data_IF_955558249075
#
_entry.id   IF_955558249075
#
_cell.length_a   1.000
_cell.length_b   1.000
_cell.length_c   1.000
_cell.angle_alpha   90.00
_cell.angle_beta   90.00
_cell.angle_gamma   90.00
#
_symmetry.space_group_name_H-M   'P 1'
#
loop_
_entity.id
_entity.type
_entity.pdbx_description
1 polymer ?
#
# COMPACT_ATOMS: atom_id res chain seq x y z
N UNK A 1 -66.17 25.93 15.19
CA UNK A 1 -66.25 25.40 16.61
C UNK A 1 -66.06 23.66 16.15
N UNK A 2 -64.86 23.04 17.19
CA UNK A 2 -64.76 21.75 16.93
C UNK A 2 -64.17 21.25 16.36
N UNK A 3 -63.01 20.02 16.10
CA UNK A 3 -61.51 20.62 16.89
C UNK A 3 -60.76 19.52 16.45
N UNK A 4 -59.46 19.97 17.02
CA UNK A 4 -58.58 19.24 16.88
C UNK A 4 -58.31 17.62 16.43
N UNK A 5 -57.63 17.39 15.78
CA UNK A 5 -57.43 16.34 16.05
C UNK A 5 -55.62 15.73 15.25
N UNK A 6 -54.36 16.42 15.83
CA UNK A 6 -53.28 15.64 15.70
C UNK A 6 -52.83 14.12 14.60
N UNK A 7 -52.90 13.91 13.65
CA UNK A 7 -52.47 12.94 12.90
C UNK A 7 -51.12 12.76 13.83
N UNK A 8 -50.71 12.04 14.75
CA UNK A 8 -49.78 10.97 14.50
C UNK A 8 -49.88 9.90 14.22
N UNK A 9 -49.51 10.07 12.56
CA UNK A 9 -49.12 8.54 11.74
C UNK A 9 -47.92 8.13 12.73
N UNK A 10 -48.36 6.84 13.23
CA UNK A 10 -47.06 6.15 13.77
C UNK A 10 -47.05 5.76 12.76
N UNK A 11 -46.20 5.19 12.07
CA UNK A 11 -45.31 4.50 11.25
C UNK A 11 -45.32 3.25 12.01
N UNK A 12 -45.51 2.50 11.95
CA UNK A 12 -45.25 1.28 12.62
C UNK A 12 -44.43 0.80 11.69
N UNK A 13 -42.94 1.03 11.73
CA UNK A 13 -41.68 0.69 11.48
C UNK A 13 -41.60 -1.19 11.83
N UNK A 14 -42.41 -1.94 11.19
CA UNK A 14 -42.11 -3.04 11.55
C UNK A 14 -40.38 -3.02 11.28
N UNK A 15 -39.81 -3.20 12.30
CA UNK A 15 -38.52 -3.64 12.59
C UNK A 15 -38.42 -5.17 12.15
N UNK A 16 -38.18 -4.79 10.74
CA UNK A 16 -38.15 -6.40 10.08
C UNK A 16 -36.45 -6.67 10.83
N UNK A 17 -36.32 -7.11 11.82
CA UNK A 17 -34.94 -8.03 12.37
C UNK A 17 -35.58 -9.23 11.18
N UNK A 18 -35.04 -9.36 10.22
CA UNK A 18 -34.54 -10.19 9.27
C UNK A 18 -33.61 -10.81 10.10
N UNK A 19 -33.66 -11.68 11.38
CA UNK A 19 -33.20 -13.29 11.43
C UNK A 19 -32.64 -13.52 10.53
N UNK A 20 -31.30 -13.15 10.11
CA UNK A 20 -30.83 -14.18 9.53
C UNK A 20 -30.33 -14.91 10.37
N UNK A 21 -31.28 -16.22 10.73
CA UNK A 21 -30.79 -17.45 11.10
C UNK A 21 -30.42 -17.70 9.50
N UNK A 22 -28.75 -18.61 10.27
CA UNK A 22 -27.88 -18.65 8.93
C UNK A 22 -28.63 -20.61 8.92
N UNK A 23 -29.44 -20.57 7.66
CA UNK A 23 -29.90 -21.76 7.17
C UNK A 23 -29.30 -22.76 7.14
N UNK A 24 -27.69 -22.29 6.85
CA UNK A 24 -27.10 -23.81 6.87
C UNK A 24 -26.78 -24.45 8.42
N UNK A 25 -27.65 -25.74 8.69
CA UNK A 25 -27.29 -26.56 9.52
C UNK A 25 -25.91 -26.75 9.87
N UNK A 26 -24.90 -25.99 9.38
CA UNK A 26 -23.37 -26.43 9.64
C UNK A 26 -23.22 -24.97 11.09
N UNK A 27 -22.46 -26.54 11.59
CA UNK A 27 -21.66 -25.57 12.86
C UNK A 27 -21.09 -24.80 12.95
N UNK A 28 -21.12 -23.40 12.72
CA UNK A 28 -19.93 -22.43 12.93
C UNK A 28 -18.76 -22.65 13.84
N UNK A 29 -17.60 -23.52 13.22
CA UNK A 29 -16.64 -23.89 14.11
C UNK A 29 -16.15 -21.93 14.44
N UNK A 30 -16.69 -21.62 16.13
CA UNK A 30 -15.87 -20.92 16.60
C UNK A 30 -14.82 -21.25 16.82
N UNK A 31 -13.84 -20.54 16.89
CA UNK A 31 -12.48 -20.66 17.32
C UNK A 31 -12.04 -20.31 18.66
N UNK A 32 -12.11 -21.74 19.48
CA UNK A 32 -11.95 -21.17 20.51
C UNK A 32 -10.78 -20.23 21.32
N UNK A 33 -11.43 -18.84 22.00
CA UNK A 33 -11.00 -17.96 22.15
C UNK A 33 -9.66 -17.88 23.57
N UNK A 34 -9.53 -19.52 24.10
CA UNK A 34 -8.46 -20.01 24.56
C UNK A 34 -7.10 -20.30 23.64
N UNK A 35 -7.61 -20.41 22.25
CA UNK A 35 -6.25 -20.89 21.02
C UNK A 35 -5.31 -19.58 21.32
N UNK A 36 -5.85 -18.38 21.81
CA UNK A 36 -5.28 -17.70 21.65
C UNK A 36 -3.57 -16.88 22.61
N UNK A 37 -3.76 -17.90 23.27
CA UNK A 37 -2.50 -18.07 24.51
C UNK A 37 -1.36 -19.13 23.99
N UNK A 38 -0.96 -19.57 23.02
CA UNK A 38 0.21 -20.19 22.24
C UNK A 38 1.32 -19.15 21.85
N UNK A 39 1.97 -18.02 23.24
CA UNK A 39 3.16 -17.25 23.07
C UNK A 39 4.19 -17.93 21.98
N UNK A 40 4.36 -19.43 21.71
CA UNK A 40 5.39 -20.16 21.33
C UNK A 40 5.31 -20.37 20.26
N UNK A 41 4.87 -19.62 18.57
CA UNK A 41 5.01 -20.84 17.78
C UNK A 41 5.98 -21.49 17.36
N UNK A 42 6.49 -22.52 18.46
CA UNK A 42 7.16 -23.25 17.92
C UNK A 42 6.24 -24.53 17.47
N UNK A 43 6.15 -24.37 15.98
CA UNK A 43 5.44 -25.36 15.11
C UNK A 43 6.15 -26.53 14.85
N UNK A 44 6.52 -27.06 15.89
CA UNK A 44 7.51 -28.54 16.31
C UNK A 44 6.11 -29.52 16.30
N UNK A 45 6.39 -30.39 15.17
CA UNK A 45 4.98 -31.11 14.87
C UNK A 45 5.42 -32.24 16.19
N UNK A 46 3.98 -32.13 16.88
CA UNK A 46 3.77 -33.13 17.80
C UNK A 46 3.52 -34.83 17.49
N UNK A 47 4.38 -35.95 17.30
CA UNK A 47 4.05 -37.06 16.19
C UNK A 47 2.72 -37.24 17.20
N UNK A 48 2.00 -37.91 16.92
CA UNK A 48 0.89 -38.28 17.47
C UNK A 48 0.92 -40.17 17.56
N UNK A 49 1.68 -41.12 18.15
CA UNK A 49 1.86 -42.03 18.20
C UNK A 49 1.00 -43.19 17.77
N UNK A 50 -0.79 -42.97 18.32
CA UNK A 50 -1.95 -43.95 18.15
C UNK A 50 -2.61 -43.51 16.53
N UNK A 51 -1.91 -42.99 15.41
CA UNK A 51 -2.47 -42.91 14.23
C UNK A 51 -1.60 -43.24 13.15
N UNK A 52 -0.86 -44.27 12.74
CA UNK A 52 -0.16 -44.45 11.78
C UNK A 52 -1.02 -44.17 10.76
N UNK A 53 -0.22 -42.86 9.68
CA UNK A 53 -1.29 -43.22 8.65
C UNK A 53 -1.72 -41.55 7.95
N UNK A 54 -2.01 -40.67 9.18
CA UNK A 54 -2.67 -39.37 8.56
C UNK A 54 -1.79 -38.70 8.80
N UNK A 55 -0.34 -38.59 9.40
CA UNK A 55 0.56 -37.52 9.60
C UNK A 55 1.99 -37.86 8.81
N UNK A 56 1.87 -38.34 7.44
CA UNK A 56 3.42 -38.16 6.90
C UNK A 56 3.10 -36.91 7.27
N UNK A 57 4.83 -36.20 7.71
CA UNK A 57 5.48 -35.03 7.71
C UNK A 57 5.25 -34.35 5.90
N UNK A 58 4.57 -33.25 5.24
CA UNK A 58 4.52 -32.62 4.15
C UNK A 58 5.47 -33.06 3.22
N UNK A 59 4.95 -34.29 2.48
CA UNK A 59 6.01 -34.61 1.59
C UNK A 59 5.30 -34.43 0.36
N UNK A 60 6.16 -34.47 -0.96
CA UNK A 60 6.27 -34.38 -2.12
C UNK A 60 6.03 -35.84 -2.71
N UNK A 61 4.99 -36.24 -3.36
CA UNK A 61 4.79 -37.88 -3.50
C UNK A 61 6.05 -37.71 -4.41
N UNK A 62 6.92 -38.99 -3.75
CA UNK A 62 7.30 -39.61 -4.78
C UNK A 62 9.22 -39.06 -4.19
N UNK A 63 9.64 -37.84 -3.41
CA UNK A 63 10.37 -37.83 -3.03
C UNK A 63 10.61 -38.36 -1.32
N UNK A 64 12.19 -39.05 -1.76
CA UNK A 64 12.31 -39.65 0.12
C UNK A 64 13.35 -38.74 0.60
N UNK A 65 13.72 -37.29 0.31
CA UNK A 65 14.48 -36.77 0.86
C UNK A 65 13.70 -35.54 1.89
N UNK A 66 13.85 -35.46 2.73
CA UNK A 66 12.68 -34.23 4.38
C UNK A 66 12.78 -33.45 3.35
N UNK A 67 11.83 -32.51 3.49
CA UNK A 67 11.65 -31.27 3.02
C UNK A 67 12.76 -30.36 4.09
N UNK A 68 13.07 -29.26 3.19
CA UNK A 68 14.42 -28.63 3.52
C UNK A 68 13.80 -27.76 4.81
N UNK A 69 14.04 -27.45 6.30
CA UNK A 69 13.32 -26.77 7.01
C UNK A 69 14.66 -25.22 6.99
N UNK A 70 13.90 -24.30 6.91
CA UNK A 70 15.08 -23.19 7.06
C UNK A 70 15.34 -23.15 8.58
N UNK A 71 16.69 -23.33 8.89
CA UNK A 71 17.17 -23.07 10.35
C UNK A 71 16.68 -21.22 10.96
N UNK A 72 16.18 -22.01 11.55
CA UNK A 72 15.64 -20.64 12.84
C UNK A 72 16.51 -19.53 12.96
N UNK A 73 16.04 -17.91 12.57
CA UNK A 73 16.85 -17.45 12.93
C UNK A 73 16.50 -16.38 13.96
N UNK A 74 16.90 -16.72 15.29
CA UNK A 74 17.16 -16.27 16.56
C UNK A 74 17.63 -14.41 16.59
N UNK A 75 16.06 -13.73 16.99
CA UNK A 75 16.59 -12.32 16.73
C UNK A 75 16.62 -11.75 17.96
N UNK A 76 17.43 -10.26 18.49
CA UNK A 76 17.79 -9.53 19.46
C UNK A 76 16.73 -8.19 19.30
N UNK A 77 15.55 -8.62 19.80
CA UNK A 77 14.53 -7.19 19.45
C UNK A 77 15.29 -6.18 20.31
N UNK A 78 15.84 -6.50 21.15
CA UNK A 78 16.27 -5.07 22.05
C UNK A 78 17.63 -5.16 21.72
N UNK A 79 18.40 -5.16 20.44
CA UNK A 79 19.91 -4.88 19.94
C UNK A 79 19.51 -3.15 19.88
N UNK A 80 20.81 -2.45 19.89
CA UNK A 80 20.93 -1.27 19.84
C UNK A 80 20.20 0.00 19.00
N UNK A 81 20.30 -0.94 18.01
CA UNK A 81 19.78 -0.12 16.78
C UNK A 81 18.12 0.04 16.52
N UNK A 82 17.67 -1.07 17.41
CA UNK A 82 15.96 -1.11 17.55
C UNK A 82 15.45 -0.28 18.74
N UNK A 83 16.19 -0.49 19.99
CA UNK A 83 15.71 0.34 21.25
C UNK A 83 16.40 1.75 21.23
N UNK A 84 17.13 2.13 20.05
CA UNK A 84 17.62 3.78 19.58
C UNK A 84 16.75 4.28 18.72
N UNK A 85 15.37 3.38 17.78
CA UNK A 85 14.79 3.84 16.51
C UNK A 85 13.87 5.09 17.27
N UNK A 86 14.23 5.86 16.57
CA UNK A 86 12.68 6.65 17.00
C UNK A 86 13.22 8.33 17.71
N UNK A 87 14.46 7.52 18.55
CA UNK A 87 15.20 8.88 19.30
C UNK A 87 14.93 10.01 19.22
N UNK A 88 15.10 10.67 18.16
CA UNK A 88 15.38 11.91 17.85
C UNK A 88 14.51 12.22 16.54
N UNK A 89 13.28 11.39 16.26
CA UNK A 89 12.24 11.89 15.16
C UNK A 89 11.47 13.59 15.76
N UNK A 90 11.54 14.14 16.82
CA UNK A 90 10.93 15.29 16.76
C UNK A 90 11.80 16.30 17.50
N UNK A 91 13.15 16.02 17.09
CA UNK A 91 13.97 16.69 17.38
C UNK A 91 13.75 18.59 17.06
N UNK A 92 12.86 19.09 15.53
CA UNK A 92 12.69 20.06 15.19
C UNK A 92 11.09 20.57 16.22
N UNK A 93 10.42 19.72 17.03
CA UNK A 93 9.84 20.31 17.86
C UNK A 93 10.28 21.00 19.07
N UNK A 94 10.75 20.17 19.95
CA UNK A 94 11.63 19.83 21.37
C UNK A 94 12.90 20.33 21.14
N UNK A 95 13.36 20.55 19.96
CA UNK A 95 14.92 21.66 20.38
C UNK A 95 14.67 23.10 20.00
N UNK A 96 15.53 23.22 19.47
CA UNK A 96 15.97 24.64 18.95
C UNK A 96 15.56 25.16 17.39
N UNK A 97 14.63 23.91 17.22
CA UNK A 97 14.21 23.77 15.09
C UNK A 97 15.63 24.46 14.20
N UNK A 98 16.85 23.93 14.52
CA UNK A 98 18.03 23.95 13.46
C UNK A 98 17.79 23.41 12.68
N UNK A 99 17.47 22.20 13.04
CA UNK A 99 17.55 20.94 12.26
C UNK A 99 15.72 19.89 12.13
N UNK A 100 15.50 19.88 10.34
CA UNK A 100 14.45 19.46 10.31
C UNK A 100 14.31 18.00 10.27
N UNK A 101 14.12 17.10 10.79
CA UNK A 101 14.28 15.82 10.85
C UNK A 101 14.30 14.67 9.66
N UNK A 102 13.84 15.61 8.45
CA UNK A 102 13.97 14.66 6.46
C UNK A 102 15.93 14.96 6.80
N UNK A 103 16.61 15.83 7.12
CA UNK A 103 17.83 15.54 7.38
C UNK A 103 19.05 14.61 8.30
N UNK A 104 18.48 13.78 9.19
CA UNK A 104 18.85 13.04 9.73
C UNK A 104 18.84 11.49 9.27
N UNK A 105 17.93 11.48 8.46
CA UNK A 105 17.68 10.14 7.13
C UNK A 105 19.38 10.19 6.52
N UNK A 106 20.07 10.13 7.33
CA UNK A 106 21.64 9.47 6.60
C UNK A 106 21.28 8.39 5.81
N UNK A 107 20.86 7.02 6.01
CA UNK A 107 21.25 6.34 5.29
C UNK A 107 20.21 6.77 3.55
N UNK A 108 19.58 7.61 3.82
CA UNK A 108 18.54 7.88 1.98
C UNK A 108 19.83 8.42 1.56
N UNK A 109 19.59 8.64 0.00
CA UNK A 109 20.81 9.62 -0.47
C UNK A 109 19.91 11.12 -0.80
N UNK A 110 21.17 11.88 -0.14
CA UNK A 110 20.54 13.45 -0.35
C UNK A 110 19.53 14.21 -1.13
N UNK A 111 19.25 13.69 -2.44
CA UNK A 111 18.65 14.13 -3.43
C UNK A 111 17.30 13.53 -3.35
N UNK A 112 16.90 12.52 -2.13
CA UNK A 112 15.90 11.75 -1.62
C UNK A 112 15.37 11.84 -0.36
N UNK A 113 15.67 12.88 0.07
CA UNK A 113 15.83 13.06 1.89
C UNK A 113 14.29 13.93 1.81
N UNK A 114 13.62 13.66 2.41
CA UNK A 114 12.53 14.50 2.52
C UNK A 114 10.84 14.53 1.76
N UNK A 115 11.49 13.78 1.04
CA UNK A 115 10.60 13.20 -0.68
C UNK A 115 8.88 12.87 0.43
N UNK A 116 8.21 13.41 -0.62
CA UNK A 116 6.67 12.89 0.27
C UNK A 116 6.32 11.28 -0.41
N UNK A 117 5.89 10.30 0.28
CA UNK A 117 5.87 9.04 0.19
C UNK A 117 4.53 9.05 -0.52
N UNK A 118 3.88 7.89 -1.28
CA UNK A 118 3.01 6.60 -1.34
C UNK A 118 2.58 8.06 -3.06
N UNK A 119 3.00 9.20 -3.27
CA UNK A 119 2.22 9.61 -4.34
C UNK A 119 2.62 8.90 -5.98
N UNK A 120 1.28 8.83 -6.99
CA UNK A 120 1.66 7.99 -8.14
C UNK A 120 2.71 8.65 -9.07
N UNK A 121 3.64 10.29 -9.01
CA UNK A 121 4.41 10.99 -9.74
C UNK A 121 5.32 10.81 -8.88
N UNK A 122 5.28 9.94 -7.71
CA UNK A 122 6.68 10.09 -7.48
C UNK A 122 7.80 9.46 -7.93
N UNK A 123 7.57 8.55 -8.99
CA UNK A 123 8.79 7.93 -9.45
C UNK A 123 8.99 8.54 -11.18
N UNK A 124 8.29 9.27 -11.01
CA UNK A 124 8.56 10.40 -12.19
C UNK A 124 9.73 11.45 -11.65
N UNK A 125 9.12 11.90 -10.13
CA UNK A 125 10.12 12.87 -9.80
C UNK A 125 11.17 12.60 -9.42
N UNK A 126 11.36 11.61 -9.13
CA UNK A 126 12.60 10.62 -8.43
C UNK A 126 13.57 10.71 -9.57
N UNK A 127 12.90 9.97 -10.50
CA UNK A 127 13.79 9.96 -11.89
C UNK A 127 14.08 10.79 -12.38
N UNK A 128 13.76 12.23 -12.43
CA UNK A 128 14.37 13.73 -13.29
C UNK A 128 15.24 14.08 -11.78
N UNK A 129 14.76 14.05 -10.61
CA UNK A 129 15.89 14.03 -9.83
C UNK A 129 17.31 13.21 -9.84
N UNK A 130 16.92 12.09 -9.94
CA UNK A 130 18.46 11.21 -10.28
C UNK A 130 18.83 11.45 -11.17
N UNK A 131 18.51 11.48 -12.65
CA UNK A 131 18.94 12.63 -14.07
C UNK A 131 20.04 13.24 -13.84
N UNK A 132 19.42 14.52 -12.95
CA UNK A 132 19.37 16.00 -13.11
C UNK A 132 21.03 16.03 -12.10
N UNK A 133 21.06 14.92 -10.91
CA UNK A 133 22.15 14.89 -9.83
C UNK A 133 23.10 13.89 -10.55
N UNK A 134 22.48 12.99 -11.28
CA UNK A 134 23.99 12.13 -12.02
C UNK A 134 23.84 11.63 -13.05
N UNK A 135 23.64 12.67 -14.30
CA UNK A 135 22.73 12.34 -15.33
C UNK A 135 24.55 12.68 -16.59
N UNK A 136 25.24 13.52 -16.42
CA UNK A 136 26.64 13.29 -16.84
C UNK A 136 27.28 12.52 -16.76
N UNK A 137 27.75 11.72 -15.31
CA UNK A 137 28.56 10.77 -14.79
C UNK A 137 28.21 9.33 -15.43
N UNK A 138 26.31 9.09 -15.51
CA UNK A 138 25.70 7.70 -15.96
C UNK A 138 26.04 8.14 -17.72
N UNK A 139 25.88 9.15 -18.36
CA UNK A 139 26.77 9.10 -19.43
C UNK A 139 27.42 8.57 -20.05
N UNK A 140 28.35 9.25 -19.28
CA UNK A 140 29.96 9.20 -19.81
C UNK A 140 30.19 7.27 -19.30
N UNK A 141 29.84 6.75 -18.25
CA UNK A 141 29.88 5.41 -17.62
C UNK A 141 28.61 4.54 -18.33
N UNK A 142 27.93 4.64 -18.70
CA UNK A 142 26.86 3.74 -19.09
C UNK A 142 25.78 4.38 -19.59
N UNK A 143 26.16 4.81 -21.26
CA UNK A 143 25.09 5.73 -21.90
C UNK A 143 23.51 4.75 -22.19
N UNK A 144 23.94 3.14 -22.51
CA UNK A 144 22.55 2.57 -22.16
C UNK A 144 21.58 2.93 -21.28
N UNK A 145 22.32 2.58 -19.86
CA UNK A 145 21.06 2.66 -18.84
C UNK A 145 20.74 4.72 -18.80
N UNK A 146 21.69 5.51 -19.28
CA UNK A 146 20.83 6.91 -19.06
C UNK A 146 19.77 6.85 -20.60
N UNK A 147 19.96 6.38 -21.84
CA UNK A 147 18.35 6.39 -22.68
C UNK A 147 17.68 5.75 -22.04
N UNK A 148 17.81 4.76 -21.35
CA UNK A 148 16.64 3.83 -20.56
C UNK A 148 16.02 4.40 -19.70
N UNK A 149 16.67 5.10 -18.61
CA UNK A 149 16.39 6.33 -17.48
C UNK A 149 15.68 7.18 -18.54
N UNK A 150 16.05 8.19 -19.40
CA UNK A 150 15.15 8.95 -20.49
C UNK A 150 14.16 8.81 -20.86
N UNK A 151 14.23 7.39 -21.31
CA UNK A 151 12.58 6.44 -21.97
C UNK A 151 12.11 6.16 -21.08
N UNK A 152 12.19 6.09 -19.63
CA UNK A 152 11.19 5.78 -18.26
C UNK A 152 10.49 6.87 -18.01
N UNK A 153 11.64 8.20 -17.94
CA UNK A 153 11.17 10.07 -17.99
C UNK A 153 9.69 10.55 -19.01
N UNK A 154 10.71 9.87 -19.91
CA UNK A 154 9.38 10.19 -21.05
C UNK A 154 7.76 9.32 -21.28
N UNK A 155 7.69 7.99 -21.05
CA UNK A 155 6.72 7.04 -20.62
C UNK A 155 6.07 8.08 -19.69
N UNK A 156 6.65 8.31 -18.49
CA UNK A 156 6.00 8.57 -17.13
C UNK A 156 5.53 9.59 -17.25
N UNK A 157 6.15 10.81 -18.25
CA UNK A 157 5.83 12.30 -18.70
C UNK A 157 4.68 11.87 -19.32
N UNK A 158 4.23 10.98 -20.13
CA UNK A 158 3.06 11.07 -21.27
C UNK A 158 2.06 10.80 -20.23
N UNK A 159 2.15 9.57 -19.46
CA UNK A 159 1.36 8.64 -18.75
C UNK A 159 0.84 9.88 -17.66
N UNK A 160 1.51 10.49 -16.86
CA UNK A 160 1.18 11.24 -15.94
C UNK A 160 0.22 12.44 -16.75
N UNK A 161 0.74 13.34 -17.75
CA UNK A 161 0.22 13.92 -18.28
C UNK A 161 -1.16 13.53 -19.05
N UNK A 162 -1.42 12.33 -19.92
CA UNK A 162 -2.93 12.24 -20.49
C UNK A 162 -3.46 11.26 -19.77
N UNK A 163 -3.10 9.75 -18.86
CA UNK A 163 -3.67 9.01 -18.10
C UNK A 163 -4.05 9.58 -16.53
N UNK A 164 -3.81 11.36 -16.09
CA UNK A 164 -3.65 11.28 -15.06
C UNK A 164 -5.36 11.93 -14.92
N UNK A 165 -5.79 12.09 -15.76
CA UNK A 165 -7.09 12.60 -15.89
C UNK A 165 -8.27 12.01 -15.08
N UNK A 166 -7.52 11.02 -14.47
CA UNK A 166 -8.53 9.77 -13.25
C UNK A 166 -8.58 10.53 -12.16
N UNK A 167 -7.82 11.69 -11.86
CA UNK A 167 -8.15 11.88 -9.89
C UNK A 167 -9.46 13.16 -10.20
N UNK A 168 -10.27 13.11 -11.16
CA UNK A 168 -11.60 13.77 -11.56
C UNK A 168 -12.37 12.93 -12.02
N UNK A 169 -12.19 11.62 -11.31
CA UNK A 169 -12.92 10.49 -11.42
C UNK A 169 -14.36 10.69 -10.78
N UNK A 170 -13.88 11.20 -9.65
CA UNK A 170 -14.98 11.34 -8.82
C UNK A 170 -16.04 12.46 -9.14
N UNK A 171 -15.10 13.84 -9.60
CA UNK A 171 -15.99 14.78 -9.90
C UNK A 171 -16.92 14.90 -11.61
N UNK A 172 -16.33 13.91 -12.18
CA UNK A 172 -16.94 13.38 -13.31
C UNK A 172 -18.22 12.47 -13.27
N UNK A 173 -17.99 11.57 -12.09
CA UNK A 173 -19.00 10.44 -11.43
C UNK A 173 -20.07 11.78 -11.26
N UNK A 174 -19.91 12.82 -10.25
CA UNK A 174 -20.56 13.52 -10.28
C UNK A 174 -21.24 14.75 -11.10
N UNK A 175 -20.95 14.40 -12.66
CA UNK A 175 -21.39 15.27 -13.28
C UNK A 175 -20.53 16.77 -13.58
N UNK A 176 -19.98 17.26 -12.63
CA UNK A 176 -19.14 18.28 -12.87
C UNK A 176 -18.56 18.88 -13.79
N UNK A 177 -18.02 17.71 -14.69
CA UNK A 177 -16.94 18.03 -16.19
C UNK A 177 -17.56 17.08 -16.99
N UNK A 178 -17.27 17.26 -18.07
CA UNK A 178 -17.56 16.80 -19.97
C UNK A 178 -16.99 15.13 -19.41
N UNK A 179 -17.86 14.14 -19.52
CA UNK A 179 -17.44 13.06 -19.75
C UNK A 179 -16.55 12.45 -20.57
N UNK A 180 -16.27 13.49 -21.59
CA UNK A 180 -15.28 13.22 -22.36
C UNK A 180 -13.91 13.59 -21.55
N UNK A 181 -12.47 13.29 -21.73
CA UNK A 181 -11.27 13.84 -21.51
C UNK A 181 -11.41 15.15 -22.47
N UNK A 182 -11.16 16.19 -21.70
CA UNK A 182 -10.68 17.77 -22.47
C UNK A 182 -9.54 17.57 -22.77
N UNK A 183 -8.85 17.04 -23.95
CA UNK A 183 -7.38 17.00 -24.11
C UNK A 183 -7.21 18.47 -24.47
N UNK A 184 -7.88 19.43 -24.94
CA UNK A 184 -7.64 20.66 -24.98
C UNK A 184 -7.16 21.65 -24.05
N UNK A 185 -7.73 21.44 -22.69
CA UNK A 185 -7.35 22.01 -21.52
C UNK A 185 -5.90 22.53 -20.48
N UNK A 186 -5.05 21.85 -20.99
CA UNK A 186 -3.86 22.27 -20.61
C UNK A 186 -2.74 22.81 -21.26
N UNK A 187 -2.53 23.97 -21.28
CA UNK A 187 -1.35 24.86 -21.61
C UNK A 187 -1.78 24.90 -23.05
N UNK A 188 -2.21 26.02 -23.47
CA UNK A 188 -1.96 26.62 -25.28
C UNK A 188 -0.94 26.39 -25.54
N UNK A 189 0.27 25.68 -25.34
CA UNK A 189 1.42 25.83 -26.22
C UNK A 189 1.95 23.90 -26.01
N UNK A 190 1.63 23.31 -25.76
CA UNK A 190 1.97 21.85 -26.23
C UNK A 190 0.67 21.27 -26.67
N UNK A 191 0.90 21.35 -28.48
CA UNK A 191 0.37 20.24 -29.40
C UNK A 191 0.40 18.74 -28.81
N UNK A 192 -0.60 18.21 -28.91
CA UNK A 192 -0.76 16.78 -28.24
C UNK A 192 -0.45 15.67 -29.86
N UNK A 193 -0.15 14.75 -30.16
CA UNK A 193 0.29 14.17 -31.65
C UNK A 193 -1.10 13.67 -31.52
N UNK A 194 -2.41 14.10 -30.87
CA UNK A 194 -3.46 13.62 -31.07
C UNK A 194 -4.22 14.64 -31.67
N UNK A 195 -3.75 15.97 -31.83
CA UNK A 195 -4.42 17.37 -32.23
C UNK A 195 -4.80 16.80 -33.64
N UNK A 196 -5.95 17.11 -34.38
CA UNK A 196 -6.47 16.93 -35.83
C UNK A 196 -5.73 18.40 -35.94
N UNK A 197 -4.45 18.18 -37.20
CA UNK A 197 -3.79 19.13 -38.24
C UNK A 197 -5.37 20.02 -38.61
#
# INVERSE_FOLDING_TARGET
>A
MLPNLIKFIKTNYLINIRLWHDRSQVPRIADDRRKRSTKYTDTGYFYRYHRPGVDPLPRIPNLREPLFKPKEKVKDIWKESNARFGENDYIDILGDGSLHPSQLLYHVPRWLRGFPGNHRANELIRNIHYRNVYGPKIQQTSPHLFHQLNKRINYLLQYHNYHKQDELSHERQLGLWKREPDYFFKDKQRRSYKDLV
#
